data_IF_019517364021
#
_entry.id   IF_019517364021
#
_cell.length_a   1.000
_cell.length_b   1.000
_cell.length_c   1.000
_cell.angle_alpha   90.00
_cell.angle_beta   90.00
_cell.angle_gamma   90.00
#
_symmetry.space_group_name_H-M   'P 1'
#
loop_
_entity.id
_entity.type
_entity.pdbx_description
1 polymer ?
#
# COMPACT_ATOMS: atom_id res chain seq x y z
N UNK A 1 30.91 5.57 -15.19
CA UNK A 1 31.55 4.67 -14.45
C UNK A 1 29.92 4.44 -13.75
N UNK A 2 29.26 3.63 -14.28
CA UNK A 2 28.07 3.22 -13.15
C UNK A 2 28.58 2.98 -12.24
N UNK A 3 27.37 3.06 -11.10
CA UNK A 3 27.68 2.62 -9.96
C UNK A 3 26.56 1.90 -9.78
N UNK A 4 26.74 0.46 -9.78
CA UNK A 4 26.04 -0.66 -9.58
C UNK A 4 25.09 -0.71 -7.83
N UNK A 5 24.19 0.10 -8.04
CA UNK A 5 23.29 -0.16 -6.71
C UNK A 5 22.73 -1.59 -6.40
N UNK A 6 23.91 -2.23 -6.31
CA UNK A 6 23.39 -3.86 -6.11
C UNK A 6 22.88 -4.02 -4.91
N UNK A 7 21.59 -3.60 -4.33
CA UNK A 7 20.80 -3.83 -3.63
C UNK A 7 20.60 -5.33 -3.29
N UNK A 8 21.42 -5.71 -1.93
CA UNK A 8 21.71 -6.70 -1.44
C UNK A 8 20.59 -8.21 -1.51
N UNK A 9 20.68 -9.03 -2.46
CA UNK A 9 19.32 -10.03 -2.51
C UNK A 9 18.81 -10.19 -0.74
N UNK A 10 17.88 -10.47 -1.20
CA UNK A 10 17.12 -11.17 0.04
C UNK A 10 18.24 -12.28 0.94
N UNK A 11 18.78 -12.62 2.26
CA UNK A 11 19.13 -13.77 2.49
C UNK A 11 18.32 -15.01 2.01
N UNK A 12 19.25 -15.91 1.79
CA UNK A 12 18.24 -17.16 1.44
C UNK A 12 18.36 -18.00 2.56
N UNK A 13 16.94 -18.66 2.58
CA UNK A 13 16.25 -18.94 3.71
C UNK A 13 16.98 -19.59 4.88
N UNK A 14 18.46 -20.68 4.00
CA UNK A 14 19.12 -21.26 4.93
C UNK A 14 20.11 -20.69 5.71
N UNK A 15 20.51 -18.92 5.12
CA UNK A 15 21.43 -18.43 6.13
C UNK A 15 20.35 -17.36 7.04
N UNK A 16 19.22 -17.44 7.13
CA UNK A 16 18.40 -17.11 7.71
C UNK A 16 18.08 -17.76 9.35
N UNK A 17 18.10 -19.13 8.79
CA UNK A 17 17.83 -20.11 9.75
C UNK A 17 19.26 -19.89 10.63
N UNK A 18 20.46 -20.37 10.06
CA UNK A 18 21.76 -19.86 10.70
C UNK A 18 22.07 -18.93 11.79
N UNK A 19 21.34 -17.42 11.43
CA UNK A 19 21.29 -16.75 12.01
C UNK A 19 20.35 -16.73 13.23
N UNK A 20 19.40 -17.63 12.89
CA UNK A 20 18.45 -17.61 13.94
C UNK A 20 18.69 -18.97 15.15
N UNK A 21 19.96 -19.30 14.75
CA UNK A 21 20.40 -20.89 15.77
C UNK A 21 21.40 -19.97 16.34
N UNK A 22 21.87 -18.78 15.85
CA UNK A 22 23.03 -18.32 16.23
C UNK A 22 22.26 -17.33 17.52
N UNK A 23 21.24 -16.83 17.48
CA UNK A 23 20.95 -16.11 18.48
C UNK A 23 20.26 -17.61 19.73
N UNK A 24 19.35 -18.17 19.22
CA UNK A 24 18.68 -19.39 20.50
C UNK A 24 19.50 -20.25 20.99
N UNK A 25 20.83 -20.51 20.10
CA UNK A 25 21.93 -21.07 20.97
C UNK A 25 23.20 -20.50 22.02
N UNK A 26 23.38 -19.26 21.09
CA UNK A 26 24.20 -18.13 22.51
C UNK A 26 23.57 -17.29 22.84
N UNK A 27 23.12 -16.29 21.78
CA UNK A 27 22.87 -15.01 22.17
C UNK A 27 21.33 -14.78 23.06
N UNK A 28 20.42 -15.62 22.74
CA UNK A 28 18.91 -16.18 24.14
C UNK A 28 19.33 -16.44 25.40
N UNK A 29 20.88 -17.08 25.73
CA UNK A 29 21.34 -17.18 27.02
C UNK A 29 21.95 -15.88 27.80
N UNK A 30 22.68 -15.06 27.52
CA UNK A 30 22.43 -13.17 28.00
C UNK A 30 21.39 -13.00 28.84
N UNK A 31 21.29 -12.32 29.91
CA UNK A 31 20.43 -11.64 30.70
C UNK A 31 19.91 -10.38 29.34
N UNK A 32 18.87 -9.77 29.72
CA UNK A 32 18.05 -8.96 28.80
C UNK A 32 18.99 -7.44 28.56
N UNK A 33 19.70 -6.97 29.88
CA UNK A 33 20.74 -5.71 29.62
C UNK A 33 22.06 -5.87 29.40
N UNK A 34 22.66 -6.82 29.41
CA UNK A 34 23.66 -7.63 28.45
C UNK A 34 23.06 -7.90 27.29
N UNK A 35 22.08 -8.38 26.63
CA UNK A 35 21.59 -8.07 25.23
C UNK A 35 21.54 -7.11 24.62
N UNK A 36 21.08 -5.95 25.10
CA UNK A 36 20.61 -4.47 25.01
C UNK A 36 21.86 -4.08 24.90
N UNK A 37 23.35 -4.12 25.67
CA UNK A 37 24.57 -3.71 25.31
C UNK A 37 25.23 -4.20 24.68
N UNK A 38 25.32 -5.29 24.24
CA UNK A 38 25.74 -6.07 23.00
C UNK A 38 24.99 -5.64 21.90
N UNK A 39 23.65 -5.44 21.90
CA UNK A 39 22.77 -4.46 20.09
C UNK A 39 23.97 -3.45 19.95
N UNK A 40 23.97 -2.65 20.82
CA UNK A 40 24.90 -1.12 20.70
C UNK A 40 26.10 -1.31 20.15
N UNK A 41 26.85 -2.56 20.41
CA UNK A 41 28.51 -2.77 20.37
C UNK A 41 29.23 -3.76 19.28
N UNK A 42 28.13 -5.05 19.01
CA UNK A 42 28.52 -5.55 18.08
C UNK A 42 28.62 -5.30 16.36
N UNK A 43 28.70 -6.22 15.79
CA UNK A 43 28.84 -6.24 14.42
C UNK A 43 28.63 -7.29 13.57
N UNK A 44 28.45 -7.66 12.29
CA UNK A 44 28.40 -9.05 12.10
C UNK A 44 28.76 -10.33 12.25
N UNK A 45 28.44 -11.16 12.93
CA UNK A 45 26.88 -11.61 11.94
C UNK A 45 26.01 -11.38 13.35
N UNK A 46 26.75 -11.46 14.66
CA UNK A 46 26.07 -11.49 15.80
C UNK A 46 24.59 -10.26 16.16
N UNK A 47 25.13 -9.63 15.21
CA UNK A 47 24.22 -7.99 15.34
C UNK A 47 23.01 -8.45 14.44
N UNK A 48 23.37 -8.97 13.33
CA UNK A 48 22.21 -9.84 12.49
C UNK A 48 21.24 -10.94 12.75
N UNK A 49 21.81 -11.55 13.96
CA UNK A 49 20.97 -12.48 15.36
C UNK A 49 19.99 -11.92 16.21
N UNK A 50 20.93 -10.56 16.18
CA UNK A 50 20.09 -10.36 17.91
C UNK A 50 18.73 -9.38 17.23
N UNK A 51 19.05 -9.27 16.32
CA UNK A 51 16.89 -9.05 15.40
C UNK A 51 16.23 -9.63 15.12
N UNK A 52 16.73 -10.91 15.86
CA UNK A 52 15.51 -11.63 16.18
C UNK A 52 15.33 -11.59 17.91
N UNK A 53 15.90 -11.15 18.26
CA UNK A 53 15.74 -10.66 20.38
C UNK A 53 14.02 -9.97 19.79
N UNK A 54 13.42 -10.50 20.87
CA UNK A 54 11.67 -10.58 21.28
C UNK A 54 11.84 -9.02 22.09
N UNK A 55 12.61 -8.45 22.53
CA UNK A 55 12.75 -7.39 23.68
C UNK A 55 12.95 -5.94 22.83
N UNK A 56 11.80 -5.21 22.94
CA UNK A 56 11.68 -3.71 22.56
C UNK A 56 13.13 -2.80 22.79
N UNK A 57 13.38 -3.47 24.10
CA UNK A 57 14.76 -2.05 24.53
C UNK A 57 16.39 -2.92 23.72
N UNK A 58 16.43 -4.10 23.13
CA UNK A 58 17.54 -4.43 22.15
C UNK A 58 17.07 -3.82 20.89
N UNK A 59 15.61 -4.30 20.13
CA UNK A 59 15.49 -3.25 18.84
C UNK A 59 15.71 -1.97 18.83
N UNK A 60 15.60 -1.25 19.98
CA UNK A 60 16.01 0.24 19.94
C UNK A 60 17.62 0.58 19.93
N UNK A 61 18.49 -0.44 20.63
CA UNK A 61 19.38 -0.61 21.11
C UNK A 61 20.07 -0.64 19.55
N UNK A 62 19.98 -1.69 19.11
CA UNK A 62 20.14 -2.16 17.50
C UNK A 62 20.45 -1.06 16.79
N UNK A 63 19.20 -0.39 16.59
CA UNK A 63 18.85 0.97 15.93
C UNK A 63 19.80 2.31 15.72
N UNK A 64 20.21 2.28 16.90
CA UNK A 64 21.27 3.05 17.49
C UNK A 64 22.52 2.76 16.84
N UNK A 65 23.40 1.00 17.09
CA UNK A 65 24.66 0.63 16.70
C UNK A 65 25.01 1.62 15.64
N UNK A 66 26.16 2.23 15.33
CA UNK A 66 26.78 2.45 13.65
C UNK A 66 26.14 1.34 13.07
N UNK A 67 26.39 0.96 13.14
CA UNK A 67 26.87 -0.82 12.23
C UNK A 67 25.15 -1.29 11.43
N UNK A 68 24.51 -0.12 11.82
CA UNK A 68 22.90 -1.04 12.03
C UNK A 68 22.62 -0.50 10.54
N UNK A 69 22.76 -0.91 9.70
CA UNK A 69 22.08 -0.35 8.29
C UNK A 69 20.86 -1.41 7.61
N UNK A 70 20.29 -0.83 6.56
CA UNK A 70 19.10 -1.51 5.35
C UNK A 70 18.95 -3.42 6.25
N UNK A 71 20.14 -3.94 5.56
CA UNK A 71 19.68 -5.34 6.24
C UNK A 71 19.49 -5.88 6.94
N UNK A 72 19.60 -5.15 8.54
CA UNK A 72 19.27 -5.48 9.52
C UNK A 72 17.82 -4.55 9.81
N UNK A 73 17.34 -3.33 9.41
CA UNK A 73 16.47 -2.89 9.42
C UNK A 73 15.43 -3.94 9.01
N UNK A 74 15.74 -4.64 7.20
CA UNK A 74 14.94 -5.33 6.85
C UNK A 74 14.36 -6.98 7.70
N UNK A 75 15.13 -7.18 8.20
CA UNK A 75 15.11 -8.45 9.17
C UNK A 75 14.40 -8.17 11.05
N UNK A 76 14.28 -6.73 11.24
CA UNK A 76 13.94 -6.48 12.09
C UNK A 76 12.46 -6.41 11.97
N UNK A 77 12.21 -5.57 10.38
CA UNK A 77 10.91 -5.20 9.88
C UNK A 77 9.88 -6.20 9.74
N UNK A 78 10.78 -7.54 9.33
CA UNK A 78 10.27 -8.81 9.46
C UNK A 78 9.48 -9.84 10.28
N UNK A 79 10.48 -9.47 11.77
CA UNK A 79 10.92 -10.57 12.44
C UNK A 79 10.22 -10.51 13.63
N UNK A 80 10.37 -8.84 13.86
CA UNK A 80 10.06 -8.50 15.73
C UNK A 80 8.52 -8.93 16.27
N UNK A 81 8.31 -9.34 17.03
CA UNK A 81 7.05 -9.79 17.46
C UNK A 81 6.14 -8.52 18.04
N UNK A 82 6.75 -7.49 18.52
CA UNK A 82 6.38 -6.35 19.50
C UNK A 82 6.35 -4.94 18.80
N UNK A 83 5.17 -4.32 18.62
CA UNK A 83 4.97 -3.02 17.99
C UNK A 83 5.84 -2.01 17.98
N UNK A 84 6.52 -1.72 20.01
CA UNK A 84 7.10 -0.49 19.90
C UNK A 84 8.88 -0.87 19.53
N UNK A 85 9.16 -2.10 19.23
CA UNK A 85 10.33 -2.49 18.55
C UNK A 85 10.52 -2.45 17.37
N UNK A 86 9.77 -2.45 16.50
CA UNK A 86 9.06 -2.01 15.14
C UNK A 86 9.13 -0.67 15.10
N UNK A 87 8.24 0.18 15.81
CA UNK A 87 8.36 1.52 16.10
C UNK A 87 10.31 2.75 16.17
N UNK A 88 10.96 1.57 16.40
CA UNK A 88 12.31 2.36 16.40
C UNK A 88 12.98 2.31 15.54
N UNK A 89 12.56 1.48 13.94
CA UNK A 89 12.46 1.80 12.67
C UNK A 89 12.52 3.25 11.99
N UNK A 90 11.16 4.03 12.94
CA UNK A 90 11.12 5.19 12.74
C UNK A 90 12.39 6.15 13.25
N UNK A 91 13.19 5.93 13.89
CA UNK A 91 14.45 6.99 13.76
C UNK A 91 15.17 7.33 13.06
N UNK A 92 15.34 6.59 12.20
CA UNK A 92 16.12 6.91 10.81
C UNK A 92 15.21 6.74 9.49
N UNK A 93 14.82 7.93 9.21
CA UNK A 93 13.47 8.22 8.23
C UNK A 93 14.40 6.74 6.79
N UNK A 94 15.86 7.52 6.70
CA UNK A 94 16.35 6.18 5.40
C UNK A 94 15.82 5.09 5.34
N UNK A 95 15.45 4.63 6.51
CA UNK A 95 14.75 2.86 6.78
C UNK A 95 13.18 3.00 6.06
N UNK A 96 12.39 3.84 6.66
CA UNK A 96 10.95 4.02 5.98
C UNK A 96 10.99 4.30 4.19
N UNK A 97 12.69 4.65 3.69
CA UNK A 97 12.62 5.37 2.11
C UNK A 97 12.64 3.60 1.43
N UNK A 98 13.33 3.10 1.97
CA UNK A 98 13.81 1.27 1.67
C UNK A 98 12.00 1.12 1.18
N UNK A 99 12.03 0.22 0.14
CA UNK A 99 10.65 -0.44 -0.58
C UNK A 99 10.84 -1.69 -0.05
N UNK A 100 11.88 -2.29 0.81
CA UNK A 100 11.92 -3.71 1.16
C UNK A 100 11.61 -3.27 2.37
N UNK A 101 12.26 -2.68 3.42
CA UNK A 101 11.68 -2.71 4.45
C UNK A 101 10.45 -2.07 4.67
N UNK A 102 9.47 -1.31 3.77
CA UNK A 102 8.49 -1.06 3.87
C UNK A 102 7.34 -2.47 3.32
N UNK A 103 7.98 -3.27 2.27
CA UNK A 103 7.45 -4.52 2.61
C UNK A 103 7.32 -5.33 3.77
N UNK A 104 8.09 -5.55 4.70
CA UNK A 104 8.22 -6.52 5.14
C UNK A 104 7.62 -6.07 6.98
N UNK A 105 7.37 -4.75 6.60
CA UNK A 105 6.42 -4.08 7.51
C UNK A 105 4.90 -4.42 7.27
N UNK A 106 4.79 -3.80 6.37
CA UNK A 106 2.89 -4.35 5.46
C UNK A 106 2.75 -5.37 6.23
N UNK A 107 3.89 -6.67 5.75
CA UNK A 107 3.54 -8.22 6.23
C UNK A 107 3.47 -8.55 7.74
N UNK A 108 4.02 -8.10 8.47
CA UNK A 108 4.35 -8.13 9.77
C UNK A 108 2.92 -7.57 10.21
N UNK A 109 2.50 -8.51 11.09
CA UNK A 109 0.70 -8.39 12.03
C UNK A 109 1.11 -7.43 13.38
N UNK A 110 2.52 -7.03 13.76
CA UNK A 110 2.68 -6.50 15.23
C UNK A 110 2.80 -5.03 14.70
N UNK A 111 3.00 -4.79 13.40
CA UNK A 111 2.97 -3.13 12.71
C UNK A 111 2.55 -2.40 13.13
N UNK A 112 2.50 -1.25 13.75
CA UNK A 112 1.96 -0.58 14.66
C UNK A 112 1.15 0.53 13.37
N UNK A 113 -0.40 0.89 13.82
CA UNK A 113 -1.12 1.82 13.17
C UNK A 113 -0.20 2.86 12.81
N UNK A 114 0.36 4.02 13.56
CA UNK A 114 1.19 5.17 12.77
C UNK A 114 2.37 4.54 12.42
N UNK A 115 2.91 3.27 11.98
CA UNK A 115 3.91 3.03 11.11
C UNK A 115 3.28 2.47 9.69
N UNK A 116 1.89 2.21 10.07
CA UNK A 116 1.58 1.66 8.73
C UNK A 116 1.06 3.26 8.02
N UNK A 117 0.25 3.95 8.30
CA UNK A 117 -0.41 5.60 8.38
C UNK A 117 1.18 6.47 7.81
N UNK A 118 2.52 6.31 7.95
CA UNK A 118 3.15 6.70 7.52
C UNK A 118 4.03 6.00 6.25
N UNK A 119 3.88 4.96 6.26
CA UNK A 119 3.99 4.16 4.87
C UNK A 119 2.69 4.51 4.04
N UNK A 120 1.29 4.88 3.88
CA UNK A 120 0.60 4.48 3.47
C UNK A 120 0.54 6.21 2.50
N UNK A 121 0.88 7.24 3.73
CA UNK A 121 0.29 8.93 3.14
C UNK A 121 1.99 8.95 2.05
N UNK A 122 2.80 8.29 1.89
CA UNK A 122 3.98 8.28 1.20
C UNK A 122 3.43 7.79 -0.27
N UNK A 123 2.46 6.76 -0.49
CA UNK A 123 2.02 5.99 -1.31
C UNK A 123 0.82 6.65 -2.77
N UNK A 124 0.98 6.59 -3.93
CA UNK A 124 -0.08 7.28 -4.62
C UNK A 124 -1.29 6.58 -4.63
N UNK A 125 -2.27 6.48 -4.45
CA UNK A 125 -3.75 5.99 -4.89
C UNK A 125 -3.66 4.83 -5.21
N UNK A 126 -3.12 4.50 -6.69
CA UNK A 126 -3.34 3.50 -7.97
C UNK A 126 -2.32 2.54 -6.75
N UNK A 127 -0.87 2.78 -6.09
CA UNK A 127 -0.23 1.57 -4.94
C UNK A 127 -1.13 1.80 -3.80
N UNK A 128 -1.82 2.15 -2.85
CA UNK A 128 -2.86 1.89 -1.91
C UNK A 128 -3.85 1.05 -2.25
N UNK A 129 -4.47 0.63 -3.75
CA UNK A 129 -5.57 0.35 -4.07
C UNK A 129 -4.63 -1.16 -4.23
N UNK A 130 -3.62 -1.52 -4.84
CA UNK A 130 -2.71 -2.81 -5.25
C UNK A 130 -2.16 -3.35 -3.88
N UNK A 131 -1.91 -2.83 -2.30
CA UNK A 131 -1.85 -3.26 -1.50
C UNK A 131 -3.05 -3.50 -0.77
N UNK A 132 -4.65 -2.91 -1.25
CA UNK A 132 -5.66 -3.51 -0.51
C UNK A 132 -6.26 -4.57 -1.28
N UNK A 133 -5.99 -5.11 -2.28
CA UNK A 133 -6.42 -5.86 -3.18
C UNK A 133 -4.88 -7.33 -2.95
N UNK A 134 -3.92 -7.00 -2.41
CA UNK A 134 -2.68 -7.46 -2.52
C UNK A 134 -2.85 -9.17 -1.35
N UNK A 135 -2.34 -10.56 -1.65
CA UNK A 135 -1.98 -11.52 -0.89
C UNK A 135 -1.27 -11.40 0.82
N UNK A 136 -0.51 -11.02 -0.25
CA UNK A 136 0.74 -10.67 1.19
C UNK A 136 0.55 -10.38 2.56
N UNK A 137 -0.41 -9.46 2.60
CA UNK A 137 -0.99 -8.58 3.85
C UNK A 137 -1.21 -9.23 4.86
N UNK A 138 -1.47 -9.16 6.33
CA UNK A 138 -2.32 -9.37 7.05
C UNK A 138 -3.44 -8.91 6.93
N UNK A 139 -5.24 -9.29 7.02
CA UNK A 139 -6.31 -8.84 6.95
C UNK A 139 -6.69 -7.25 7.89
N UNK A 140 -5.77 -7.18 8.79
CA UNK A 140 -5.71 -6.15 9.84
C UNK A 140 -5.01 -4.97 8.78
N UNK A 141 -4.09 -5.30 8.24
CA UNK A 141 -3.20 -4.33 7.76
C UNK A 141 -3.55 -3.71 5.88
N UNK A 142 -4.56 -4.48 5.41
CA UNK A 142 -5.41 -4.36 4.38
C UNK A 142 -6.44 -3.56 4.33
N UNK A 143 -7.44 -3.87 6.04
CA UNK A 143 -8.66 -2.78 6.06
C UNK A 143 -7.75 -1.97 6.16
N UNK A 144 -6.84 -1.43 6.58
CA UNK A 144 -5.78 -0.16 7.20
C UNK A 144 -5.82 0.19 5.99
N UNK A 145 -5.43 -0.56 4.76
CA UNK A 145 -4.69 -0.02 3.82
C UNK A 145 -6.06 0.55 2.51
N UNK A 146 -7.46 0.04 3.00
CA UNK A 146 -8.19 0.08 2.55
C UNK A 146 -9.04 1.58 2.85
N UNK A 147 -8.77 1.70 4.34
CA UNK A 147 -9.35 3.20 4.71
C UNK A 147 -8.55 4.05 4.43
N UNK A 148 -7.19 4.16 3.67
CA UNK A 148 -6.37 5.11 3.69
C UNK A 148 -6.61 5.45 2.23
N UNK A 149 -6.95 4.42 1.15
CA UNK A 149 -7.30 4.64 0.18
C UNK A 149 -8.46 5.46 -0.44
N UNK A 150 -9.53 5.16 0.60
CA UNK A 150 -10.32 5.94 1.00
C UNK A 150 -10.48 7.06 1.07
N UNK A 151 -9.71 7.54 2.20
CA UNK A 151 -9.02 8.66 2.70
C UNK A 151 -8.21 9.73 1.54
N UNK A 152 -7.92 8.88 1.07
CA UNK A 152 -7.13 9.37 -0.17
C UNK A 152 -7.90 9.73 -1.50
N UNK A 153 -8.98 9.20 -1.50
CA UNK A 153 -10.06 9.32 -2.38
C UNK A 153 -10.78 10.37 -2.31
N UNK A 154 -11.11 10.85 -0.95
CA UNK A 154 -12.22 11.80 -0.68
C UNK A 154 -10.66 13.21 -0.63
N UNK A 155 -9.86 12.85 0.06
CA UNK A 155 -9.12 14.40 -0.41
C UNK A 155 -7.74 14.80 -1.26
N UNK A 156 -7.83 13.98 -1.98
CA UNK A 156 -6.56 13.30 -3.58
C UNK A 156 -7.34 14.83 -4.31
N UNK A 157 -5.79 14.29 -5.40
CA UNK A 157 -6.34 15.38 -6.30
C UNK A 157 -6.86 14.77 -7.57
N UNK A 158 -8.06 15.68 -7.89
CA UNK A 158 -8.48 14.95 -9.18
C UNK A 158 -8.05 14.08 -10.14
N UNK A 159 -6.90 14.99 -10.78
CA UNK A 159 -6.22 14.03 -11.79
C UNK A 159 -5.73 12.86 -11.61
N UNK A 160 -5.08 12.84 -10.68
CA UNK A 160 -5.01 11.14 -9.67
C UNK A 160 -6.14 10.39 -9.38
N UNK A 161 -7.23 11.08 -8.94
CA UNK A 161 -8.52 10.02 -9.60
C UNK A 161 -8.85 9.80 -10.36
N UNK A 162 -8.98 10.16 -11.57
CA UNK A 162 -9.04 10.01 -13.11
C UNK A 162 -8.07 9.15 -13.24
N UNK A 163 -7.12 9.60 -13.11
CA UNK A 163 -6.09 8.96 -14.30
C UNK A 163 -5.95 7.07 -13.16
N UNK A 164 -6.03 7.25 -11.74
CA UNK A 164 -6.28 5.60 -11.27
C UNK A 164 -7.53 5.34 -12.04
N UNK A 165 -8.51 5.71 -12.19
CA UNK A 165 -10.25 5.19 -13.05
C UNK A 165 -9.81 4.30 -14.72
N UNK A 166 -9.02 4.82 -15.05
CA UNK A 166 -8.58 4.63 -16.32
C UNK A 166 -7.79 3.70 -16.49
N UNK A 167 -6.27 3.68 -16.01
CA UNK A 167 -5.51 2.48 -15.40
C UNK A 167 -6.24 1.32 -14.86
N UNK A 168 -7.50 1.47 -13.94
CA UNK A 168 -7.60 0.00 -13.36
C UNK A 168 -8.99 -0.47 -14.53
N UNK A 169 -9.40 0.13 -15.00
CA UNK A 169 -10.54 0.22 -15.69
C UNK A 169 -11.64 0.57 -15.14
N UNK A 170 -11.27 1.29 -13.81
CA UNK A 170 -12.77 1.79 -12.74
C UNK A 170 -12.82 0.23 -11.72
N UNK A 171 -12.13 -0.74 -12.15
CA UNK A 171 -11.87 -2.14 -10.71
C UNK A 171 -11.51 -1.41 -9.09
N UNK A 172 -11.17 -0.08 -8.79
CA UNK A 172 -11.21 0.53 -7.83
C UNK A 172 -12.62 0.71 -7.16
N UNK A 173 -13.15 1.07 -7.93
CA UNK A 173 -14.87 1.52 -7.39
C UNK A 173 -15.21 0.68 -6.87
N UNK A 174 -15.11 -0.84 -6.79
CA UNK A 174 -15.40 -1.42 -5.48
C UNK A 174 -14.93 -1.40 -4.50
N UNK A 175 -14.07 -0.38 -3.75
CA UNK A 175 -13.89 -0.37 -2.40
C UNK A 175 -14.23 0.92 -2.41
N UNK A 176 -14.84 1.79 -3.19
CA UNK A 176 -15.36 3.43 -2.69
C UNK A 176 -16.77 3.05 -2.98
N UNK A 177 -17.68 2.15 -2.48
CA UNK A 177 -19.06 2.03 -1.96
C UNK A 177 -19.11 3.06 -1.25
N UNK A 178 -20.55 3.78 -1.12
CA UNK A 178 -20.67 5.03 -0.84
C UNK A 178 -19.39 6.37 -0.93
N UNK A 179 -18.89 6.37 -1.71
CA UNK A 179 -18.57 7.67 -2.19
C UNK A 179 -18.67 8.46 -3.53
N UNK A 180 -18.47 9.15 -3.50
CA UNK A 180 -19.03 10.01 -4.89
C UNK A 180 -17.57 10.83 -5.99
N UNK A 181 -17.85 10.65 -7.06
CA UNK A 181 -16.44 11.11 -7.60
C UNK A 181 -16.80 13.02 -7.56
N UNK A 182 -15.83 13.75 -7.21
CA UNK A 182 -15.90 14.80 -7.40
C UNK A 182 -16.26 15.98 -8.37
N UNK A 183 -16.78 16.67 -8.47
CA UNK A 183 -16.80 17.54 -9.85
C UNK A 183 -15.74 18.15 -10.66
N UNK A 184 -14.75 18.01 -9.92
CA UNK A 184 -13.49 18.89 -11.02
C UNK A 184 -13.22 17.26 -11.71
N UNK A 185 -13.00 16.31 -10.94
CA UNK A 185 -12.70 15.40 -10.98
C UNK A 185 -13.44 14.30 -12.40
N UNK A 186 -14.98 14.72 -12.33
CA UNK A 186 -15.89 14.15 -13.27
C UNK A 186 -15.19 14.82 -14.95
N UNK A 187 -15.07 16.74 -14.60
CA UNK A 187 -14.96 17.28 -15.56
C UNK A 187 -13.70 17.08 -16.18
N UNK A 188 -12.90 16.86 -15.13
CA UNK A 188 -11.64 15.83 -16.01
C UNK A 188 -11.81 14.60 -17.11
N UNK A 189 -12.17 13.87 -16.31
CA UNK A 189 -12.96 12.41 -17.32
C UNK A 189 -13.68 12.92 -18.29
N UNK A 190 -14.17 13.69 -18.57
CA UNK A 190 -15.24 14.11 -19.46
C UNK A 190 -14.77 14.62 -20.70
N UNK A 191 -13.39 15.47 -20.52
CA UNK A 191 -12.15 15.65 -21.40
C UNK A 191 -11.88 14.48 -22.21
N UNK A 192 -11.56 13.37 -21.37
CA UNK A 192 -11.18 12.29 -22.44
C UNK A 192 -12.35 11.36 -22.73
N UNK A 193 -11.32 10.62 -24.02
CA UNK A 193 -11.85 9.83 -24.80
C UNK A 193 -12.02 8.25 -24.33
N UNK A 194 -13.53 7.36 -23.48
CA UNK A 194 -13.17 6.19 -22.97
C UNK A 194 -13.54 4.99 -24.27
N UNK A 195 -12.18 4.15 -24.12
CA UNK A 195 -12.17 3.09 -25.36
C UNK A 195 -12.65 1.59 -23.99
N UNK A 196 -12.40 1.65 -23.10
CA UNK A 196 -12.24 0.02 -22.24
C UNK A 196 -14.08 0.32 -22.07
N UNK A 197 -14.09 -0.85 -22.60
CA UNK A 197 -15.91 -1.21 -22.06
C UNK A 197 -16.25 -1.27 -20.98
N UNK A 198 -14.77 -2.15 -20.00
CA UNK A 198 -15.18 -2.77 -18.54
C UNK A 198 -14.88 -1.49 -17.69
N UNK A 199 -14.33 -0.09 -17.99
CA UNK A 199 -14.58 1.01 -17.46
C UNK A 199 -15.65 1.69 -17.33
N UNK A 200 -16.38 1.57 -18.74
CA UNK A 200 -17.84 2.07 -18.64
C UNK A 200 -18.55 1.29 -17.41
N UNK A 201 -18.66 -0.19 -17.56
CA UNK A 201 -19.27 -1.48 -16.95
C UNK A 201 -19.44 -1.00 -15.52
N UNK A 202 -17.82 -0.36 -15.11
CA UNK A 202 -17.89 -0.69 -13.72
C UNK A 202 -18.34 1.30 -13.11
N UNK A 203 -18.20 1.88 -14.11
CA UNK A 203 -18.90 3.35 -13.59
C UNK A 203 -20.67 3.54 -13.68
N UNK A 204 -21.02 2.73 -14.57
CA UNK A 204 -22.69 2.33 -14.86
C UNK A 204 -23.07 1.43 -13.27
N UNK A 205 -22.50 0.52 -12.58
CA UNK A 205 -22.42 -0.03 -11.64
C UNK A 205 -22.48 0.84 -10.50
N UNK A 206 -21.46 1.52 -10.57
CA UNK A 206 -21.16 2.47 -9.10
C UNK A 206 -22.84 3.76 -8.80
N UNK A 207 -22.52 3.54 -7.69
CA UNK A 207 -23.90 4.42 -7.25
C UNK A 207 -23.05 5.86 -7.28
N UNK A 208 -21.88 6.16 -7.00
CA UNK A 208 -20.89 7.28 -7.11
C UNK A 208 -20.78 8.11 -8.08
N UNK A 209 -21.38 7.71 -9.74
CA UNK A 209 -21.04 8.23 -10.18
C UNK A 209 -21.96 9.56 -11.19
N UNK A 210 -21.06 10.54 -11.50
CA UNK A 210 -22.33 11.97 -11.55
C UNK A 210 -22.88 12.02 -12.66
N UNK A 211 -23.83 12.37 -12.94
CA UNK A 211 -24.82 12.89 -13.97
C UNK A 211 -24.19 13.05 -15.20
N UNK A 212 -22.96 14.19 -15.42
CA UNK A 212 -22.44 14.41 -16.38
C UNK A 212 -21.38 13.59 -16.88
N UNK A 213 -20.96 12.32 -16.01
CA UNK A 213 -20.12 11.29 -16.16
C UNK A 213 -21.14 10.63 -17.53
N UNK A 214 -22.40 10.18 -16.81
CA UNK A 214 -23.48 9.54 -17.39
C UNK A 214 -23.78 10.05 -18.78
N UNK A 215 -24.30 11.14 -19.07
CA UNK A 215 -24.37 11.61 -19.90
C UNK A 215 -23.05 11.82 -20.81
N UNK A 216 -22.08 11.77 -20.86
CA UNK A 216 -20.62 11.72 -21.33
C UNK A 216 -20.34 10.41 -22.20
N UNK A 217 -20.45 9.35 -21.22
CA UNK A 217 -20.64 8.08 -21.42
C UNK A 217 -21.67 7.54 -22.80
N UNK A 218 -22.61 7.79 -22.36
CA UNK A 218 -23.67 8.12 -23.51
C UNK A 218 -23.21 8.03 -25.02
N UNK A 219 -22.18 9.19 -25.11
CA UNK A 219 -21.65 10.02 -26.50
C UNK A 219 -20.76 9.29 -27.01
N UNK A 220 -20.93 8.13 -26.08
CA UNK A 220 -19.13 7.80 -26.40
C UNK A 220 -19.32 6.36 -27.52
N UNK A 221 -18.59 6.11 -28.68
CA UNK A 221 -18.33 5.23 -29.89
C UNK A 221 -18.65 3.46 -29.06
N UNK A 222 -17.95 3.44 -28.46
CA UNK A 222 -17.64 2.16 -27.41
C UNK A 222 -19.10 1.38 -26.53
N UNK A 223 -19.78 3.10 -26.45
CA UNK A 223 -21.21 2.54 -25.86
C UNK A 223 -22.22 2.31 -27.07
N UNK A 224 -21.94 3.24 -28.23
CA UNK A 224 -23.17 3.41 -29.12
C UNK A 224 -23.17 1.94 -29.56
N UNK A 225 -21.96 1.39 -29.95
CA UNK A 225 -21.93 0.32 -30.66
C UNK A 225 -22.15 -0.86 -29.69
N UNK A 226 -22.67 -0.76 -28.60
CA UNK A 226 -22.65 -1.93 -27.65
C UNK A 226 -24.08 -1.74 -26.78
N UNK A 227 -25.48 -2.31 -27.23
CA UNK A 227 -26.84 -1.85 -27.02
C UNK A 227 -27.21 -2.30 -25.26
N UNK A 228 -26.45 -3.19 -25.21
CA UNK A 228 -26.80 -4.04 -23.58
C UNK A 228 -25.81 -3.05 -22.23
N UNK A 229 -24.21 -2.24 -22.57
CA UNK A 229 -23.75 -1.30 -21.55
C UNK A 229 -24.62 -0.22 -22.04
N UNK A 230 -25.68 0.54 -23.10
CA UNK A 230 -25.96 1.62 -23.27
C UNK A 230 -27.82 1.34 -22.36
N UNK A 231 -28.25 0.11 -22.62
CA UNK A 231 -29.67 0.11 -21.35
C UNK A 231 -28.83 -0.19 -20.09
N UNK A 232 -28.02 -0.34 -19.44
CA UNK A 232 -27.56 -0.06 -18.39
C UNK A 232 -26.82 0.92 -17.74
N UNK A 233 -26.43 1.89 -18.60
CA UNK A 233 -26.46 3.04 -18.46
C UNK A 233 -27.85 3.87 -17.93
N UNK A 234 -29.12 3.75 -19.00
CA UNK A 234 -29.94 3.86 -18.71
C UNK A 234 -30.97 3.93 -17.40
N UNK A 235 -30.62 2.66 -17.10
CA UNK A 235 -30.99 1.97 -15.56
C UNK A 235 -30.53 2.77 -14.62
N UNK A 236 -29.48 3.72 -14.96
CA UNK A 236 -28.68 4.39 -13.74
C UNK A 236 -29.53 5.32 -12.78
N UNK A 237 -29.74 5.20 -11.53
CA UNK A 237 -30.46 6.18 -10.75
C UNK A 237 -29.89 8.19 -10.90
N UNK A 238 -28.68 8.28 -10.83
CA UNK A 238 -28.21 9.43 -11.46
C UNK A 238 -28.13 9.81 -12.76
N UNK A 239 -28.98 9.10 -13.94
CA UNK A 239 -29.15 9.59 -15.43
C UNK A 239 -29.53 10.77 -15.25
N UNK A 240 -29.20 11.77 -15.84
CA UNK A 240 -30.41 12.83 -15.84
C UNK A 240 -31.52 12.44 -16.93
N UNK A 241 -32.89 13.46 -16.29
CA UNK A 241 -34.18 12.84 -17.55
C UNK A 241 -33.73 13.18 -19.13
N UNK A 242 -33.16 14.06 -19.68
CA UNK A 242 -32.76 14.73 -20.64
C UNK A 242 -31.49 14.13 -21.82
N UNK A 243 -30.61 13.27 -20.70
CA UNK A 243 -30.27 12.35 -21.30
C UNK A 243 -30.79 11.29 -21.75
N UNK A 244 -31.58 10.30 -21.12
CA UNK A 244 -32.28 9.80 -21.49
C UNK A 244 -33.45 9.76 -22.60
N UNK A 245 -34.03 11.34 -22.94
CA UNK A 245 -34.95 11.28 -24.19
C UNK A 245 -34.22 11.43 -25.50
N UNK A 246 -32.77 11.77 -25.60
CA UNK A 246 -32.27 12.08 -26.33
C UNK A 246 -31.33 10.56 -26.93
N UNK A 247 -31.83 9.47 -26.01
CA UNK A 247 -31.21 8.13 -26.06
C UNK A 247 -32.45 7.04 -27.31
N UNK A 248 -33.49 7.69 -27.16
CA UNK A 248 -34.53 7.06 -28.80
C UNK A 248 -34.25 8.38 -29.77
#
# INVERSE_FOLDING_TARGET
MASDDESPAPKSEPQRLALRRLFEERLSQFAADSRTRLAGQLGDPELQALCFDPLPNVARALVENPRFGLVHARLLAAHHPHPTGLSALTKKDAFLRDPEVQRMLLRNVQTPPMLLQRIFNQRRLIDLFQLSVGREMPEKNKIASREAFRARWSSGLSEEKVDVLFRTEGRILAQLVGLAMDQKSASIFCHRTVTSLLLVQNLARWAGTPPSVLAHLLKQAVVRNQPQVRILLLRHPNLPSHARAGSE
#
